data_IF_995615982390
#
_entry.id   IF_995615982390
#
_cell.length_a   1.000
_cell.length_b   1.000
_cell.length_c   1.000
_cell.angle_alpha   90.00
_cell.angle_beta   90.00
_cell.angle_gamma   90.00
#
_symmetry.space_group_name_H-M   'P 1'
#
loop_
_entity.id
_entity.type
_entity.pdbx_description
1 polymer ?
#
# COMPACT_ATOMS: atom_id res chain seq x y z
N UNK A 1 4.63 45.72 88.18
CA UNK A 1 5.78 46.17 87.07
C UNK A 1 6.37 44.83 86.49
N UNK A 2 5.53 44.33 85.42
CA UNK A 2 6.18 43.06 85.10
C UNK A 2 6.40 43.43 83.79
N UNK A 3 7.60 42.52 83.29
CA UNK A 3 8.62 42.79 81.64
C UNK A 3 7.42 41.66 81.08
N UNK A 4 7.22 41.70 80.08
CA UNK A 4 6.70 40.43 78.73
C UNK A 4 7.87 40.90 77.66
N UNK A 5 8.47 39.74 77.74
CA UNK A 5 9.60 40.07 76.34
C UNK A 5 8.90 38.85 75.29
N UNK A 6 8.74 39.02 74.02
CA UNK A 6 8.90 38.49 73.07
C UNK A 6 9.29 36.87 72.91
N UNK A 7 8.23 36.57 72.47
CA UNK A 7 9.01 35.22 71.68
C UNK A 7 7.38 34.55 70.94
N UNK A 8 7.29 35.06 69.96
CA UNK A 8 6.46 34.72 68.80
C UNK A 8 7.19 34.84 66.80
N UNK A 9 8.23 34.27 66.79
CA UNK A 9 8.62 34.61 65.65
C UNK A 9 9.77 33.46 65.21
N UNK A 10 9.55 32.36 65.46
CA UNK A 10 10.43 31.07 65.23
C UNK A 10 9.77 29.96 64.62
N UNK A 11 8.16 30.05 64.39
CA UNK A 11 7.79 28.64 63.97
C UNK A 11 7.25 29.26 62.29
N UNK A 12 7.96 29.57 61.86
CA UNK A 12 7.23 29.97 60.89
C UNK A 12 8.89 29.39 59.15
N UNK A 13 9.29 29.76 59.88
CA UNK A 13 10.45 28.77 58.89
C UNK A 13 10.35 27.60 58.61
N UNK A 14 10.30 26.95 59.06
CA UNK A 14 10.27 24.88 59.22
C UNK A 14 9.43 24.45 58.61
N UNK A 15 8.38 25.31 57.93
CA UNK A 15 7.21 24.39 57.46
C UNK A 15 7.55 24.29 55.87
N UNK A 16 8.03 25.68 55.38
CA UNK A 16 8.33 25.89 54.44
C UNK A 16 9.51 25.43 53.05
N UNK A 17 9.86 24.37 54.05
CA UNK A 17 11.36 23.44 53.93
C UNK A 17 10.79 22.23 53.77
N UNK A 18 10.03 21.76 53.57
CA UNK A 18 9.55 20.36 53.18
C UNK A 18 8.51 19.89 52.48
N UNK A 19 8.13 21.17 52.09
CA UNK A 19 7.45 21.36 50.26
C UNK A 19 7.89 21.30 49.12
N UNK A 20 9.37 21.59 49.41
CA UNK A 20 10.33 21.78 47.99
C UNK A 20 11.16 20.65 47.38
N UNK A 21 11.20 19.21 48.33
CA UNK A 21 11.73 17.73 47.54
C UNK A 21 10.60 16.92 46.97
N UNK A 22 9.45 17.33 46.83
CA UNK A 22 8.53 16.55 46.00
C UNK A 22 7.91 17.15 44.44
N UNK A 23 8.97 18.19 43.98
CA UNK A 23 8.35 18.32 42.87
C UNK A 23 9.90 18.35 41.65
N UNK A 24 10.44 16.67 41.45
CA UNK A 24 10.42 16.21 39.59
C UNK A 24 11.33 15.00 39.78
N UNK A 25 10.34 14.56 39.69
CA UNK A 25 10.23 12.94 39.50
C UNK A 25 9.80 13.33 38.08
N UNK A 26 10.41 14.05 37.38
CA UNK A 26 9.71 13.67 36.05
C UNK A 26 10.44 12.39 35.48
N UNK A 27 9.28 11.32 35.46
CA UNK A 27 8.91 10.55 34.92
C UNK A 27 9.47 10.70 33.13
N UNK A 28 10.71 10.79 32.78
CA UNK A 28 10.67 10.88 31.52
C UNK A 28 10.30 9.76 30.79
N UNK A 29 8.78 9.79 30.53
CA UNK A 29 8.70 9.06 29.45
C UNK A 29 8.88 9.09 28.27
N UNK A 30 10.32 8.09 27.82
CA UNK A 30 10.94 7.96 26.64
C UNK A 30 10.24 7.99 25.35
N UNK A 31 9.83 9.02 24.87
CA UNK A 31 9.19 8.51 23.74
C UNK A 31 9.57 7.43 23.05
N UNK A 32 9.10 6.28 23.38
CA UNK A 32 9.45 5.18 22.38
C UNK A 32 9.60 5.35 20.45
N UNK A 33 10.50 5.42 20.14
CA UNK A 33 10.88 5.77 18.71
C UNK A 33 10.13 4.42 17.75
N UNK A 34 9.09 5.84 16.99
CA UNK A 34 8.58 4.57 15.85
C UNK A 34 9.11 3.43 15.22
N UNK A 35 10.09 3.18 15.76
CA UNK A 35 11.37 2.18 15.13
C UNK A 35 11.17 0.95 16.64
N UNK A 36 11.22 1.49 17.62
CA UNK A 36 10.97 0.43 18.76
C UNK A 36 9.73 -0.74 18.54
N UNK A 37 8.81 0.61 18.41
CA UNK A 37 7.64 0.58 18.49
C UNK A 37 7.35 -0.86 17.34
N UNK A 38 7.61 -0.04 15.77
CA UNK A 38 7.76 -1.54 15.19
C UNK A 38 8.24 -2.50 14.95
N UNK A 39 9.38 -2.52 15.47
CA UNK A 39 10.42 -3.70 15.54
C UNK A 39 9.42 -4.92 16.61
N UNK A 40 8.46 -3.87 17.42
CA UNK A 40 7.83 -4.65 18.66
C UNK A 40 6.69 -5.73 18.04
N UNK A 41 6.14 -5.14 16.74
CA UNK A 41 4.91 -5.81 16.20
C UNK A 41 5.60 -7.16 15.19
N UNK A 42 5.03 -8.60 14.96
CA UNK A 42 5.64 -8.96 14.27
C UNK A 42 5.92 -8.69 13.12
N UNK A 43 7.06 -8.96 12.37
CA UNK A 43 7.04 -8.38 11.06
C UNK A 43 5.67 -8.48 10.19
N UNK A 44 5.22 -8.28 9.87
CA UNK A 44 3.86 -8.06 8.75
C UNK A 44 4.38 -8.95 7.79
N UNK A 45 3.63 -10.35 7.39
CA UNK A 45 3.24 -11.24 6.10
C UNK A 45 3.52 -10.12 5.10
N UNK A 46 4.00 -9.89 3.91
CA UNK A 46 3.98 -9.57 2.96
C UNK A 46 2.20 -10.20 2.36
N UNK A 47 1.70 -8.38 2.29
CA UNK A 47 0.21 -9.12 1.99
C UNK A 47 -0.19 -10.16 1.01
N UNK A 48 0.48 -10.53 0.16
CA UNK A 48 0.89 -11.69 -0.60
C UNK A 48 2.15 -12.43 -0.19
N UNK A 49 1.28 -13.74 0.48
CA UNK A 49 2.02 -14.89 1.02
C UNK A 49 0.93 -16.08 0.33
N UNK A 50 0.45 -16.30 -0.11
CA UNK A 50 -0.95 -16.99 -0.84
C UNK A 50 -0.31 -17.15 -2.28
N UNK A 51 -0.45 -19.17 -2.76
CA UNK A 51 -0.89 -18.98 -3.89
C UNK A 51 -1.80 -18.93 -4.65
N UNK A 52 -2.92 -18.46 -3.61
CA UNK A 52 -4.30 -17.96 -4.89
C UNK A 52 -3.91 -16.69 -5.67
N UNK A 53 -3.10 -15.39 -4.97
CA UNK A 53 -2.32 -14.37 -5.74
C UNK A 53 -1.95 -14.40 -6.84
N UNK A 54 -1.29 -15.48 -7.85
CA UNK A 54 -1.59 -15.42 -8.87
C UNK A 54 -2.25 -15.20 -10.14
N UNK A 55 -3.64 -15.57 -9.22
CA UNK A 55 -4.45 -15.54 -10.21
C UNK A 55 -5.44 -14.47 -10.21
N UNK A 56 -4.79 -13.07 -9.56
CA UNK A 56 -6.19 -12.27 -9.62
C UNK A 56 -6.29 -11.44 -11.05
N UNK A 57 -5.59 -11.25 -11.61
CA UNK A 57 -6.35 -10.84 -13.04
C UNK A 57 -7.14 -11.80 -13.64
N UNK A 58 -8.79 -11.43 -14.06
CA UNK A 58 -9.33 -12.15 -14.56
C UNK A 58 -9.21 -11.70 -16.03
N UNK A 59 -9.22 -12.65 -17.07
CA UNK A 59 -9.57 -11.89 -18.78
C UNK A 59 -10.62 -12.67 -18.80
N UNK A 60 -11.84 -11.88 -19.71
CA UNK A 60 -12.95 -12.67 -20.33
C UNK A 60 -13.30 -12.52 -21.87
N UNK A 61 -13.99 -12.92 -22.66
CA UNK A 61 -14.22 -12.86 -23.68
C UNK A 61 -15.83 -12.10 -23.74
N UNK A 62 -15.64 -11.21 -24.34
CA UNK A 62 -17.57 -10.09 -24.15
C UNK A 62 -16.96 -9.75 -25.55
N UNK A 63 -18.51 -9.73 -26.09
CA UNK A 63 -19.28 -9.27 -27.25
C UNK A 63 -18.40 -7.84 -27.63
N UNK A 64 -18.13 -7.71 -28.46
CA UNK A 64 -17.88 -6.21 -29.09
C UNK A 64 -18.79 -5.50 -28.51
N UNK A 65 -18.48 -3.97 -28.02
CA UNK A 65 -19.24 -3.04 -27.65
C UNK A 65 -19.76 -2.36 -28.48
N UNK A 66 -20.55 -1.71 -28.53
CA UNK A 66 -20.74 -0.52 -29.46
C UNK A 66 -19.83 0.52 -29.44
N UNK A 67 -19.10 0.70 -30.53
CA UNK A 67 -18.19 1.78 -30.69
C UNK A 67 -18.53 2.90 -29.92
N UNK A 68 -17.58 3.18 -28.90
CA UNK A 68 -17.52 4.35 -27.96
C UNK A 68 -16.34 4.61 -28.17
N UNK A 69 -16.17 6.33 -28.22
CA UNK A 69 -14.94 6.91 -28.40
C UNK A 69 -13.72 6.11 -27.48
N UNK A 70 -12.44 5.69 -28.02
CA UNK A 70 -11.49 5.36 -27.62
C UNK A 70 -10.53 6.10 -27.05
N UNK A 71 -10.26 5.76 -25.51
CA UNK A 71 -9.13 7.14 -25.24
C UNK A 71 -7.66 6.48 -25.51
N UNK A 72 -7.26 5.67 -26.21
CA UNK A 72 -5.88 5.32 -27.14
C UNK A 72 -6.36 4.20 -28.21
N UNK A 73 -5.69 4.83 -28.99
CA UNK A 73 -5.60 3.94 -30.60
C UNK A 73 -4.00 3.48 -30.54
N UNK A 74 -4.00 2.36 -31.08
CA UNK A 74 -2.48 1.77 -31.83
C UNK A 74 -3.44 1.14 -33.22
N UNK A 75 -2.42 1.48 -34.18
CA UNK A 75 -2.66 0.72 -35.26
C UNK A 75 -1.49 -0.19 -35.98
N UNK A 76 -1.74 -1.81 -35.64
CA UNK A 76 -0.63 -2.37 -36.00
C UNK A 76 -0.79 -2.55 -37.74
N UNK A 77 0.11 -3.14 -37.88
CA UNK A 77 0.39 -4.05 -39.35
C UNK A 77 -0.79 -4.83 -39.83
N UNK A 78 -1.71 -5.54 -38.76
CA UNK A 78 -2.17 -6.55 -38.81
C UNK A 78 -3.80 -6.14 -38.18
N UNK A 79 -3.78 -5.33 -38.11
CA UNK A 79 -5.52 -4.20 -37.53
C UNK A 79 -5.11 -3.11 -37.06
N UNK A 80 -6.34 -2.75 -36.21
CA UNK A 80 -6.78 -2.16 -35.30
C UNK A 80 -6.91 -2.10 -34.11
N UNK A 81 -6.56 -1.86 -32.75
CA UNK A 81 -6.58 -1.93 -31.83
C UNK A 81 -6.96 -0.78 -30.70
N UNK A 82 -7.86 -1.02 -29.95
CA UNK A 82 -8.49 0.30 -29.15
C UNK A 82 -8.44 -0.23 -27.76
N UNK A 83 -8.33 0.41 -26.54
CA UNK A 83 -8.16 0.27 -25.53
C UNK A 83 -9.91 1.36 -24.44
N UNK A 84 -10.44 0.80 -24.55
CA UNK A 84 -11.88 1.28 -23.48
C UNK A 84 -11.69 0.93 -22.19
N UNK A 85 -11.66 1.95 -21.44
CA UNK A 85 -12.00 2.02 -20.20
C UNK A 85 -12.45 3.50 -19.83
N UNK A 86 -13.52 3.10 -18.97
CA UNK A 86 -14.14 4.87 -18.21
C UNK A 86 -12.96 4.80 -16.96
N UNK A 87 -12.97 6.21 -16.93
CA UNK A 87 -11.88 6.74 -16.03
C UNK A 87 -12.67 6.18 -14.49
N UNK A 88 -11.66 5.64 -13.77
CA UNK A 88 -11.48 4.74 -12.29
C UNK A 88 -12.56 3.81 -12.62
N UNK A 89 -12.62 2.96 -13.32
CA UNK A 89 -13.39 1.85 -13.10
C UNK A 89 -12.00 0.31 -13.31
N UNK A 90 -12.72 -0.65 -12.60
CA UNK A 90 -11.80 -1.65 -12.13
C UNK A 90 -11.72 -2.99 -13.00
N UNK A 91 -12.40 -2.28 -14.52
CA UNK A 91 -12.17 -3.21 -15.35
C UNK A 91 -11.99 -2.23 -17.19
N UNK A 92 -11.23 -2.85 -17.95
CA UNK A 92 -11.01 -2.31 -19.02
C UNK A 92 -11.17 -3.24 -19.79
N UNK A 93 -11.71 -2.80 -21.09
CA UNK A 93 -12.10 -3.55 -22.18
C UNK A 93 -11.06 -3.54 -23.37
N UNK A 94 -10.35 -4.43 -24.10
CA UNK A 94 -9.32 -4.12 -25.22
C UNK A 94 -10.22 -4.97 -26.13
N UNK A 95 -10.43 -3.51 -27.19
CA UNK A 95 -11.04 -4.13 -28.90
C UNK A 95 -9.50 -4.52 -29.68
N UNK A 96 -9.62 -5.81 -30.40
CA UNK A 96 -8.44 -6.66 -30.46
C UNK A 96 -8.52 -6.96 -31.90
N UNK A 97 -9.71 -5.86 -32.73
CA UNK A 97 -9.91 -6.40 -34.11
C UNK A 97 -10.38 -7.40 -34.69
N UNK A 98 -10.99 -8.56 -33.65
CA UNK A 98 -11.87 -9.42 -33.68
C UNK A 98 -13.23 -9.54 -33.81
N UNK A 99 -13.78 -10.49 -33.85
CA UNK A 99 -15.52 -10.69 -33.22
C UNK A 99 -15.62 -10.58 -31.56
N UNK A 100 -14.86 -10.54 -30.99
CA UNK A 100 -14.84 -10.30 -29.65
C UNK A 100 -14.04 -9.52 -28.86
N UNK A 101 -14.14 -8.62 -27.59
CA UNK A 101 -13.11 -7.81 -27.25
C UNK A 101 -12.71 -8.86 -25.89
N UNK A 102 -11.82 -8.01 -25.17
CA UNK A 102 -10.85 -8.67 -23.77
C UNK A 102 -11.77 -7.58 -22.21
N UNK A 103 -12.40 -8.33 -21.70
CA UNK A 103 -12.38 -7.71 -20.43
C UNK A 103 -11.72 -7.84 -19.52
N UNK A 104 -10.74 -7.21 -18.60
CA UNK A 104 -9.57 -7.43 -17.98
C UNK A 104 -10.35 -6.54 -16.61
N UNK A 105 -10.44 -7.38 -15.21
CA UNK A 105 -10.79 -6.79 -14.09
C UNK A 105 -10.11 -7.67 -13.24
N UNK A 106 -9.90 -7.11 -11.59
CA UNK A 106 -9.24 -7.86 -10.82
C UNK A 106 -10.00 -8.03 -9.69
N UNK A 107 -11.34 -9.08 -9.43
CA UNK A 107 -12.11 -8.88 -8.56
C UNK A 107 -11.95 -8.62 -7.23
N UNK A 108 -10.87 -9.33 -6.65
CA UNK A 108 -10.19 -8.85 -5.38
C UNK A 108 -10.62 -7.67 -5.31
N UNK A 109 -9.81 -6.91 -6.23
CA UNK A 109 -9.66 -5.38 -5.95
C UNK A 109 -10.54 -4.39 -6.77
N UNK A 110 -11.80 -5.18 -7.10
CA UNK A 110 -12.93 -4.53 -8.00
C UNK A 110 -13.24 -3.03 -7.84
N UNK A 111 -12.66 -2.05 -6.86
CA UNK A 111 -12.64 -0.91 -6.27
C UNK A 111 -10.98 -0.04 -6.45
N UNK A 112 -10.17 -0.29 -7.34
CA UNK A 112 -8.94 -0.22 -7.77
C UNK A 112 -9.21 0.07 -9.35
N UNK A 113 -8.61 1.46 -9.46
CA UNK A 113 -8.49 1.49 -11.40
C UNK A 113 -7.33 0.80 -11.49
N UNK A 114 -8.06 -0.01 -12.84
CA UNK A 114 -6.98 -0.90 -13.38
C UNK A 114 -6.02 0.12 -14.62
N UNK A 115 -4.57 0.25 -14.73
CA UNK A 115 -3.95 1.02 -15.63
C UNK A 115 -3.45 -0.37 -16.55
N UNK A 116 -3.68 0.62 -17.84
CA UNK A 116 -3.47 -0.50 -19.26
C UNK A 116 -2.61 0.18 -19.93
N UNK A 117 -1.11 -0.04 -20.33
CA UNK A 117 -0.53 0.55 -21.28
C UNK A 117 -0.07 -0.42 -22.80
N UNK A 118 -0.34 -0.27 -23.57
CA UNK A 118 0.62 -1.07 -24.52
C UNK A 118 2.23 -0.96 -24.14
N UNK A 119 2.83 -2.15 -24.72
CA UNK A 119 4.18 -2.20 -24.75
C UNK A 119 4.76 -2.29 -26.53
N UNK A 120 3.57 -2.99 -27.04
CA UNK A 120 4.04 -2.96 -28.20
C UNK A 120 2.96 -3.81 -29.34
N UNK A 121 2.45 -3.46 -30.35
CA UNK A 121 0.99 -4.21 -30.49
C UNK A 121 0.35 -5.95 -30.54
N UNK A 122 1.30 -6.20 -29.86
CA UNK A 122 0.98 -7.64 -29.17
C UNK A 122 1.09 -7.70 -27.66
N UNK A 123 2.05 -7.17 -27.19
CA UNK A 123 1.46 -6.93 -25.59
C UNK A 123 1.42 -5.81 -24.97
N UNK A 124 0.72 -6.17 -23.88
CA UNK A 124 -0.25 -5.32 -23.11
C UNK A 124 0.31 -5.88 -21.59
N UNK A 125 1.14 -4.01 -21.47
CA UNK A 125 0.99 -4.15 -19.74
C UNK A 125 0.19 -3.94 -18.71
N UNK A 126 -0.30 -4.40 -17.61
CA UNK A 126 -1.68 -3.99 -17.12
C UNK A 126 -1.17 -3.79 -15.66
N UNK A 127 -1.37 -3.04 -14.83
CA UNK A 127 -0.58 -2.99 -12.95
C UNK A 127 -2.29 -2.78 -12.51
N UNK A 128 -1.91 -2.76 -11.40
CA UNK A 128 -2.97 -2.20 -10.26
C UNK A 128 -2.29 -2.10 -8.79
N UNK A 129 -2.50 -0.99 -8.49
CA UNK A 129 -2.08 -0.40 -6.94
C UNK A 129 -3.14 -0.51 -5.70
N UNK A 130 -2.16 -1.53 -5.02
CA UNK A 130 -4.08 -2.10 -4.17
C UNK A 130 -3.46 -0.93 -2.73
N UNK A 131 -2.30 -0.11 -2.80
CA UNK A 131 -1.94 0.82 -1.59
C UNK A 131 -1.23 1.77 -2.29
N UNK A 132 -0.31 2.61 -1.76
CA UNK A 132 0.59 3.43 -2.82
C UNK A 132 2.29 2.89 -2.24
N UNK A 133 2.39 1.14 -1.55
CA UNK A 133 3.34 0.43 -1.27
C UNK A 133 3.39 -0.82 -2.44
N UNK A 134 2.55 -1.24 -2.37
CA UNK A 134 2.00 -2.72 -3.14
C UNK A 134 0.73 -2.19 -4.30
N UNK A 135 1.75 -3.41 -4.83
CA UNK A 135 0.82 -3.35 -6.48
C UNK A 135 0.77 -4.91 -7.13
N UNK A 136 0.62 -4.97 -8.65
CA UNK A 136 0.67 -6.02 -9.12
C UNK A 136 0.70 -5.43 -10.62
N UNK A 137 1.64 -6.50 -11.37
CA UNK A 137 1.84 -6.07 -12.67
C UNK A 137 1.30 -7.29 -13.32
N UNK A 138 1.60 -7.29 -14.84
CA UNK A 138 0.87 -8.13 -15.48
C UNK A 138 1.38 -7.96 -17.28
N UNK A 139 1.88 -8.71 -17.88
CA UNK A 139 2.33 -8.93 -19.44
C UNK A 139 1.45 -9.74 -19.93
N UNK A 140 0.01 -9.24 -21.02
CA UNK A 140 -0.72 -10.06 -21.37
C UNK A 140 -0.08 -10.16 -22.89
N UNK A 141 -0.06 -11.41 -24.16
CA UNK A 141 0.06 -11.53 -24.53
C UNK A 141 -1.23 -11.58 -25.34
N UNK A 142 -1.33 -10.53 -26.70
CA UNK A 142 -3.28 -10.89 -27.12
C UNK A 142 -3.21 -11.48 -28.10
N UNK A 143 -1.70 -12.13 -28.81
CA UNK A 143 -2.17 -13.03 -30.13
C UNK A 143 -2.20 -14.82 -29.38
N UNK A 144 -1.32 -14.50 -28.57
CA UNK A 144 -1.53 -15.81 -27.54
C UNK A 144 -2.41 -16.37 -26.52
N UNK A 145 -3.49 -15.32 -26.06
CA UNK A 145 -4.40 -14.57 -25.11
C UNK A 145 -3.96 -15.09 -23.89
N UNK A 146 -2.81 -15.08 -23.28
CA UNK A 146 -2.01 -15.50 -22.40
C UNK A 146 -1.34 -14.70 -21.38
N UNK A 147 -0.92 -14.78 -20.06
CA UNK A 147 -0.47 -13.85 -19.51
C UNK A 147 1.51 -14.66 -19.66
N UNK A 148 2.07 -13.54 -19.87
CA UNK A 148 3.46 -13.99 -19.99
C UNK A 148 4.14 -13.95 -18.71
N UNK A 149 4.04 -12.54 -18.31
CA UNK A 149 4.83 -12.17 -16.83
C UNK A 149 3.31 -11.84 -15.77
N UNK A 150 3.60 -12.03 -14.78
CA UNK A 150 3.15 -11.71 -13.21
C UNK A 150 3.95 -11.56 -12.24
N UNK A 151 3.95 -10.03 -11.67
CA UNK A 151 4.59 -9.98 -10.58
C UNK A 151 4.13 -9.15 -9.62
N UNK A 152 4.27 -9.08 -8.24
CA UNK A 152 3.93 -8.26 -7.23
C UNK A 152 4.38 -6.93 -7.36
N UNK A 153 4.47 -5.86 -6.86
CA UNK A 153 5.38 -4.83 -6.83
C UNK A 153 5.25 -4.27 -5.66
N UNK A 154 6.14 -4.50 -4.96
CA UNK A 154 6.32 -3.39 -3.62
C UNK A 154 7.19 -2.49 -3.75
N UNK A 155 7.25 -1.29 -3.24
CA UNK A 155 8.48 -0.24 -3.58
C UNK A 155 9.85 0.00 -2.65
N UNK A 156 9.76 -1.49 -1.87
CA UNK A 156 11.10 -2.03 -1.33
C UNK A 156 11.30 -1.83 -0.11
N UNK A 157 10.16 -0.45 0.79
CA UNK A 157 10.27 -0.14 1.91
C UNK A 157 9.08 -0.38 2.81
N UNK A 158 9.13 -1.07 3.25
CA UNK A 158 7.66 -1.05 4.41
C UNK A 158 8.52 -1.04 5.58
N UNK A 159 8.17 0.00 6.53
CA UNK A 159 8.23 1.07 7.40
C UNK A 159 8.87 0.23 8.17
N UNK A 160 8.92 -1.18 8.48
CA UNK A 160 9.71 -1.96 9.33
C UNK A 160 11.34 -2.39 8.78
N UNK A 161 11.26 -3.00 7.55
CA UNK A 161 12.75 -2.84 7.04
C UNK A 161 13.60 -1.69 7.01
N UNK A 162 12.59 -0.33 7.28
CA UNK A 162 13.13 1.04 7.08
C UNK A 162 14.18 1.08 8.52
N UNK A 163 13.21 0.50 9.53
CA UNK A 163 13.77 0.40 10.67
C UNK A 163 14.98 -0.92 11.20
N UNK A 164 15.51 -1.15 9.87
CA UNK A 164 16.36 -2.39 10.33
C UNK A 164 16.06 -3.56 10.56
N UNK A 165 14.36 -4.23 10.54
CA UNK A 165 13.90 -5.37 10.68
C UNK A 165 14.34 -6.42 9.52
N UNK A 166 14.87 -7.35 9.56
CA UNK A 166 15.65 -8.63 8.73
C UNK A 166 14.28 -9.65 8.43
N UNK A 167 13.85 -9.78 7.74
CA UNK A 167 13.02 -11.09 6.90
C UNK A 167 13.21 -11.86 7.45
N UNK A 168 12.35 -12.69 8.52
CA UNK A 168 12.73 -14.19 8.62
C UNK A 168 12.33 -15.15 7.94
N UNK A 169 13.72 -15.10 7.30
CA UNK A 169 13.90 -16.43 5.97
C UNK A 169 13.27 -17.34 6.61
N UNK A 170 11.93 -17.41 6.58
CA UNK A 170 11.39 -19.41 6.44
C UNK A 170 11.58 -20.25 5.28
N UNK A 171 13.05 -21.07 5.32
CA UNK A 171 13.75 -21.87 4.23
C UNK A 171 12.27 -23.09 4.46
N UNK A 172 11.39 -22.68 3.03
CA UNK A 172 10.54 -23.60 3.02
C UNK A 172 11.17 -25.11 2.26
N UNK A 173 11.14 -25.79 3.32
CA UNK A 173 11.49 -27.56 2.82
C UNK A 173 10.41 -27.52 1.83
#
# INVERSE_FOLDING_TARGET
MNKAIKIKHIYTVLLFSVMIVLNSVSTVQAEESICEWLRRLKAQQPIFSDNSDKNLLTVKKVKNPSAKESQQKISPLEGVYYLLWEKGDSKVTIFIGREYSLELSVPKYGWRPISVKWINPKLIYINIYFNPHYGAYWIYDIDEEKIIIHELENDGWDAWQQCGGQEIKTDIK
#
